data_IF_789951808386
#
_entry.id   IF_789951808386
#
_cell.length_a   1.000
_cell.length_b   1.000
_cell.length_c   1.000
_cell.angle_alpha   90.00
_cell.angle_beta   90.00
_cell.angle_gamma   90.00
#
_symmetry.space_group_name_H-M   'P 1'
#
loop_
_entity.id
_entity.type
_entity.pdbx_description
1 polymer ?
#
# COMPACT_ATOMS: atom_id res chain seq x y z
N UNK A 1 28.15 -66.35 36.21
CA UNK A 1 29.39 -65.31 36.62
C UNK A 1 28.41 -64.54 37.53
N UNK A 2 28.72 -63.81 38.41
CA UNK A 2 28.03 -62.43 39.09
C UNK A 2 27.61 -61.40 38.82
N UNK A 3 26.33 -61.17 39.26
CA UNK A 3 25.77 -60.10 38.89
C UNK A 3 26.54 -58.68 39.17
N UNK A 4 25.94 -57.50 38.97
CA UNK A 4 26.12 -56.14 38.80
C UNK A 4 25.77 -55.67 40.51
N UNK A 5 26.51 -54.64 40.89
CA UNK A 5 26.48 -54.15 42.41
C UNK A 5 25.71 -53.06 42.22
N UNK A 6 24.22 -52.55 42.68
CA UNK A 6 23.95 -51.41 43.10
C UNK A 6 24.72 -50.91 44.09
N UNK A 7 25.26 -49.30 43.76
CA UNK A 7 26.02 -48.70 44.60
C UNK A 7 24.35 -47.46 45.36
N UNK A 8 24.78 -47.97 46.71
CA UNK A 8 23.84 -47.51 47.89
C UNK A 8 25.06 -46.20 48.52
N UNK A 9 25.03 -44.73 47.86
CA UNK A 9 25.34 -44.00 48.31
C UNK A 9 24.14 -43.71 49.67
N UNK A 10 25.15 -43.60 50.97
CA UNK A 10 24.34 -43.05 51.97
C UNK A 10 24.85 -41.48 52.22
N UNK A 11 23.83 -40.96 52.22
CA UNK A 11 24.40 -39.14 52.22
C UNK A 11 24.19 -39.58 54.42
N UNK A 12 25.20 -38.71 55.12
CA UNK A 12 25.60 -38.42 56.15
C UNK A 12 24.46 -37.02 56.40
N UNK A 13 23.85 -37.05 58.11
CA UNK A 13 22.53 -36.38 58.02
C UNK A 13 22.96 -34.64 58.67
N UNK A 14 24.28 -34.23 58.21
CA UNK A 14 24.52 -32.79 58.03
C UNK A 14 24.96 -32.09 56.72
N UNK A 15 24.09 -32.66 55.65
CA UNK A 15 24.28 -31.42 54.25
C UNK A 15 23.05 -31.80 53.83
N UNK A 16 21.69 -32.02 54.68
CA UNK A 16 20.38 -31.78 54.05
C UNK A 16 19.91 -30.43 55.36
N UNK A 17 20.29 -29.32 55.68
CA UNK A 17 20.13 -28.55 56.09
C UNK A 17 20.24 -27.12 55.49
N UNK A 18 20.56 -26.88 54.27
CA UNK A 18 20.68 -25.77 53.73
C UNK A 18 19.96 -25.76 52.07
N UNK A 19 18.82 -26.70 52.65
CA UNK A 19 17.79 -26.41 51.52
C UNK A 19 16.35 -26.68 51.87
N UNK A 20 15.83 -26.19 52.68
CA UNK A 20 14.57 -25.87 53.41
C UNK A 20 14.35 -24.44 54.70
N UNK A 21 14.76 -23.54 53.70
CA UNK A 21 14.58 -22.38 53.66
C UNK A 21 13.72 -21.27 53.42
N UNK A 22 13.30 -21.62 52.12
CA UNK A 22 12.94 -20.68 50.52
C UNK A 22 11.56 -21.09 50.18
N UNK A 23 10.84 -21.46 51.15
CA UNK A 23 9.36 -22.29 50.80
C UNK A 23 8.36 -21.84 51.80
N UNK A 24 7.54 -20.75 52.01
CA UNK A 24 6.61 -20.30 52.60
C UNK A 24 6.38 -18.81 52.61
N UNK A 25 5.39 -17.71 52.06
CA UNK A 25 5.48 -16.44 51.85
C UNK A 25 5.38 -15.61 52.43
N UNK A 26 5.75 -14.55 52.20
CA UNK A 26 5.62 -12.83 53.54
C UNK A 26 5.01 -12.09 52.38
N UNK A 27 3.98 -11.16 52.93
CA UNK A 27 3.58 -10.52 52.13
C UNK A 27 4.08 -9.08 52.51
N UNK A 28 3.51 -7.67 51.20
CA UNK A 28 3.20 -6.25 51.20
C UNK A 28 5.11 -5.64 51.10
N UNK A 29 5.11 -5.48 49.35
CA UNK A 29 5.74 -4.19 49.81
C UNK A 29 5.16 -3.35 48.56
N UNK A 30 4.21 -2.42 48.47
CA UNK A 30 3.80 -1.83 47.07
C UNK A 30 5.05 -1.08 46.30
N UNK A 31 5.50 -1.35 45.29
CA UNK A 31 6.49 -0.24 44.31
C UNK A 31 5.81 -0.48 42.95
N UNK A 32 5.96 0.30 42.41
CA UNK A 32 5.88 0.47 41.03
C UNK A 32 6.51 0.12 40.00
N UNK A 33 6.61 -1.21 39.45
CA UNK A 33 7.35 -1.71 38.70
C UNK A 33 6.22 -2.35 37.46
N UNK A 34 6.14 -0.92 36.73
CA UNK A 34 5.41 -0.94 35.18
C UNK A 34 6.20 -2.15 34.18
N UNK A 35 5.18 -3.36 34.35
CA UNK A 35 6.28 -4.50 33.55
C UNK A 35 5.67 -4.09 32.09
N UNK A 36 6.21 -3.33 31.54
CA UNK A 36 6.40 -3.01 29.82
C UNK A 36 6.63 -4.41 28.98
N UNK A 37 5.90 -4.51 28.57
CA UNK A 37 5.65 -5.35 27.73
C UNK A 37 6.54 -5.17 26.58
N UNK A 38 7.53 -6.85 25.93
CA UNK A 38 8.54 -6.86 25.06
C UNK A 38 7.94 -6.24 23.68
N UNK A 39 7.91 -4.81 23.56
CA UNK A 39 7.87 -4.15 22.27
C UNK A 39 9.56 -4.54 21.33
N UNK A 40 9.30 -5.36 20.68
CA UNK A 40 10.74 -6.00 19.67
C UNK A 40 11.09 -4.75 18.59
N UNK A 41 11.31 -3.37 19.37
CA UNK A 41 11.81 -2.31 18.63
C UNK A 41 12.89 -2.54 18.51
N UNK A 42 13.70 -1.88 17.16
CA UNK A 42 15.03 -2.48 17.11
C UNK A 42 16.35 -1.41 17.63
N UNK A 43 17.38 -2.04 18.15
CA UNK A 43 18.12 -1.71 19.19
C UNK A 43 18.66 -0.26 18.34
N UNK A 44 18.48 0.56 19.66
CA UNK A 44 19.22 2.14 19.12
C UNK A 44 17.74 3.11 19.00
N UNK A 45 16.43 2.52 18.98
CA UNK A 45 15.64 3.74 18.68
C UNK A 45 14.27 3.73 20.02
N UNK A 46 14.36 3.64 21.19
CA UNK A 46 13.64 2.90 21.99
C UNK A 46 12.58 4.35 22.18
N UNK A 47 12.46 5.51 21.98
CA UNK A 47 12.14 6.51 23.05
C UNK A 47 11.65 7.53 21.91
N UNK A 48 11.46 7.31 20.45
CA UNK A 48 10.90 8.09 19.27
C UNK A 48 9.50 7.78 18.67
N UNK A 49 8.41 7.72 19.50
CA UNK A 49 7.01 8.01 18.73
C UNK A 49 7.64 8.87 17.45
N UNK A 50 6.38 8.20 16.54
CA UNK A 50 5.88 8.90 15.10
C UNK A 50 4.85 8.49 15.10
N UNK A 51 3.79 9.76 13.79
CA UNK A 51 2.87 9.64 13.49
C UNK A 51 2.44 9.33 12.43
N UNK A 52 2.20 9.34 10.89
CA UNK A 52 1.67 9.77 9.74
C UNK A 52 1.39 10.79 9.29
N UNK A 53 1.08 11.48 10.41
CA UNK A 53 1.00 13.31 10.33
C UNK A 53 2.27 13.85 10.44
N UNK A 54 3.35 13.35 11.12
CA UNK A 54 5.03 13.70 11.38
C UNK A 54 5.67 13.69 9.94
N UNK A 55 5.31 13.01 9.01
CA UNK A 55 5.81 12.25 7.69
C UNK A 55 7.26 13.38 7.81
N UNK A 56 6.78 14.17 7.42
CA UNK A 56 7.93 15.58 6.82
C UNK A 56 8.85 15.54 8.01
N UNK A 57 8.83 15.19 9.02
CA UNK A 57 9.51 15.46 10.02
C UNK A 57 10.28 14.21 10.26
N UNK A 58 10.12 13.02 9.76
CA UNK A 58 10.76 11.95 10.07
C UNK A 58 12.54 11.97 10.16
N UNK A 59 13.06 12.55 8.78
CA UNK A 59 14.17 12.91 8.75
C UNK A 59 15.03 13.43 9.51
N UNK A 60 14.64 14.13 10.28
CA UNK A 60 14.83 15.06 11.41
C UNK A 60 15.12 13.91 12.94
N UNK A 61 14.38 12.80 13.02
CA UNK A 61 14.29 12.37 13.89
C UNK A 61 14.89 10.67 13.69
N UNK A 62 14.86 10.05 12.39
CA UNK A 62 15.13 9.07 11.66
C UNK A 62 16.10 9.06 10.40
N UNK A 63 17.31 9.44 10.42
CA UNK A 63 17.93 10.17 9.40
C UNK A 63 18.42 9.38 8.01
N UNK A 64 18.19 8.30 8.63
CA UNK A 64 17.99 7.09 7.05
C UNK A 64 16.59 7.22 6.33
N UNK A 65 15.34 8.14 6.86
CA UNK A 65 14.56 8.32 6.15
C UNK A 65 14.64 9.36 4.95
N UNK A 66 15.97 10.11 5.13
CA UNK A 66 16.02 11.22 4.27
C UNK A 66 17.17 10.31 2.87
N UNK A 67 17.27 8.72 2.87
CA UNK A 67 17.93 8.60 1.88
C UNK A 67 17.53 8.19 0.34
N UNK A 68 18.44 8.01 -0.16
CA UNK A 68 18.26 7.93 -1.76
C UNK A 68 17.59 6.86 -2.76
N UNK A 69 17.63 5.69 -1.39
CA UNK A 69 16.89 4.63 -1.62
C UNK A 69 15.59 4.07 -1.19
N UNK A 70 14.64 5.44 -0.51
CA UNK A 70 13.14 5.05 0.16
C UNK A 70 12.24 4.62 -0.72
N UNK A 71 11.11 4.09 0.20
CA UNK A 71 9.86 3.42 -0.83
C UNK A 71 8.77 4.09 0.10
N UNK A 72 7.63 3.82 -0.21
CA UNK A 72 6.67 3.70 -1.42
C UNK A 72 7.68 4.20 -2.56
N UNK A 73 7.02 3.42 -4.15
CA UNK A 73 7.52 4.59 -5.02
C UNK A 73 6.53 4.60 -6.19
N UNK A 74 6.62 4.96 -6.96
CA UNK A 74 5.01 4.98 -8.71
C UNK A 74 6.14 3.88 -9.04
N UNK A 75 5.37 3.14 -9.56
CA UNK A 75 5.87 1.95 -11.08
C UNK A 75 5.30 2.64 -12.21
N UNK A 76 6.06 3.37 -12.97
CA UNK A 76 5.79 3.36 -13.79
C UNK A 76 6.01 1.88 -15.24
N UNK A 77 4.96 1.59 -15.69
CA UNK A 77 5.31 0.71 -16.86
C UNK A 77 5.73 0.45 -17.82
N UNK A 78 5.89 1.14 -18.87
CA UNK A 78 6.78 2.07 -19.85
C UNK A 78 7.86 2.39 -19.23
N UNK A 79 8.42 2.25 -18.09
CA UNK A 79 9.96 2.00 -17.68
C UNK A 79 10.46 1.21 -17.30
N UNK A 80 9.69 0.68 -16.75
CA UNK A 80 10.13 -0.96 -16.64
C UNK A 80 11.42 -1.79 -17.02
N UNK A 81 11.79 -2.42 -16.57
CA UNK A 81 12.97 -3.65 -17.46
C UNK A 81 12.13 -4.68 -17.14
N UNK A 82 12.19 -5.36 -18.21
CA UNK A 82 11.86 -7.19 -18.37
C UNK A 82 13.19 -7.87 -18.09
N UNK A 83 13.19 -8.81 -17.02
CA UNK A 83 14.72 -9.23 -16.37
C UNK A 83 14.08 -11.23 -16.72
N UNK A 84 14.60 -11.63 -17.08
CA UNK A 84 14.83 -13.27 -17.26
C UNK A 84 14.96 -14.31 -15.79
N UNK A 85 15.82 -13.84 -14.92
CA UNK A 85 16.23 -13.75 -14.05
C UNK A 85 14.77 -13.27 -12.78
N UNK A 86 14.18 -12.84 -13.18
CA UNK A 86 12.78 -13.06 -12.00
C UNK A 86 11.68 -14.42 -12.18
N UNK A 87 12.28 -15.70 -11.95
CA UNK A 87 11.48 -16.49 -12.19
C UNK A 87 10.38 -16.83 -11.07
N UNK A 88 9.11 -17.26 -11.27
CA UNK A 88 8.47 -17.12 -10.14
C UNK A 88 8.61 -17.71 -8.93
N UNK A 89 7.84 -16.94 -7.84
CA UNK A 89 8.19 -17.15 -6.55
C UNK A 89 7.42 -17.90 -5.85
N UNK A 90 8.34 -18.66 -4.65
CA UNK A 90 8.24 -19.97 -4.10
C UNK A 90 7.78 -19.67 -3.14
N UNK A 91 6.86 -19.95 -2.28
CA UNK A 91 6.11 -19.85 -1.04
C UNK A 91 5.96 -21.17 -0.44
N UNK A 92 6.64 -21.40 0.90
CA UNK A 92 6.74 -23.01 1.66
C UNK A 92 6.16 -22.65 2.98
N UNK A 93 5.57 -23.51 3.44
CA UNK A 93 5.03 -23.13 4.87
C UNK A 93 3.79 -22.67 5.28
N UNK A 94 3.17 -21.72 4.18
CA UNK A 94 1.94 -20.64 4.46
C UNK A 94 0.90 -21.49 4.49
N UNK A 95 0.37 -22.34 4.63
CA UNK A 95 -0.78 -23.36 4.32
C UNK A 95 -0.60 -24.04 6.06
N UNK A 96 -0.67 -23.03 7.20
CA UNK A 96 -0.94 -23.20 8.73
C UNK A 96 -1.91 -24.03 9.43
N UNK A 97 -1.98 -25.16 10.03
CA UNK A 97 -3.13 -25.79 10.25
C UNK A 97 -3.71 -24.95 11.31
N UNK A 98 -5.30 -24.81 11.39
CA UNK A 98 -5.88 -24.32 12.98
C UNK A 98 -5.52 -24.38 14.13
N UNK A 99 -4.65 -25.64 14.67
CA UNK A 99 -3.91 -25.79 15.81
C UNK A 99 -3.10 -24.75 16.22
N UNK A 100 -2.20 -24.18 15.11
CA UNK A 100 -1.37 -22.77 15.32
C UNK A 100 -2.15 -21.46 15.81
N UNK A 101 -1.91 -20.63 16.36
CA UNK A 101 -1.74 -19.39 16.74
C UNK A 101 -1.01 -18.50 16.42
N UNK A 102 -1.64 -17.00 16.09
CA UNK A 102 -0.85 -16.39 15.42
C UNK A 102 -0.90 -15.06 15.89
N UNK A 103 -0.61 -14.04 16.40
CA UNK A 103 -0.85 -13.21 17.28
C UNK A 103 -0.93 -11.95 16.40
N UNK A 104 -1.94 -11.23 16.90
CA UNK A 104 -2.76 -10.12 15.97
C UNK A 104 -2.77 -9.07 16.85
N UNK A 105 -2.11 -8.06 16.31
CA UNK A 105 -1.62 -6.16 17.47
C UNK A 105 -2.44 -5.39 16.40
N UNK A 106 -3.39 -4.25 17.15
CA UNK A 106 -3.18 -2.94 16.88
C UNK A 106 -1.89 -2.38 17.38
N UNK A 107 -1.10 -1.79 16.76
CA UNK A 107 0.50 -0.90 17.26
C UNK A 107 -0.01 0.36 16.73
N UNK A 108 -1.03 1.01 16.75
CA UNK A 108 -0.78 2.30 16.87
C UNK A 108 -1.29 2.76 15.16
N UNK A 109 -0.24 2.23 14.41
CA UNK A 109 -0.31 2.39 13.01
C UNK A 109 -1.16 1.35 12.24
N UNK A 110 -1.46 0.55 12.05
CA UNK A 110 -1.89 -0.45 11.59
C UNK A 110 -2.17 -2.07 12.31
N UNK A 111 -2.81 -3.07 11.55
CA UNK A 111 -3.05 -3.99 12.18
C UNK A 111 -2.12 -4.54 11.46
N UNK A 112 -0.97 -5.45 12.69
CA UNK A 112 -0.09 -6.24 12.38
C UNK A 112 -0.13 -8.09 12.89
N UNK A 113 -0.01 -8.90 12.08
CA UNK A 113 -0.21 -10.45 12.43
C UNK A 113 1.33 -10.95 12.13
N UNK A 114 1.67 -11.43 13.35
CA UNK A 114 2.88 -12.23 13.43
C UNK A 114 3.33 -13.53 12.65
N UNK A 115 4.11 -14.11 11.92
CA UNK A 115 4.30 -15.05 11.16
C UNK A 115 5.34 -16.04 11.55
N UNK A 116 4.74 -17.52 11.80
CA UNK A 116 6.44 -18.35 12.12
C UNK A 116 7.10 -18.10 11.28
N UNK A 117 8.94 -17.80 11.28
CA UNK A 117 9.97 -18.33 10.12
C UNK A 117 9.97 -19.70 10.08
N UNK A 118 9.12 -20.52 10.17
CA UNK A 118 9.08 -21.51 8.78
C UNK A 118 8.26 -21.52 7.49
N UNK A 119 7.55 -20.24 7.48
CA UNK A 119 7.15 -19.51 6.57
C UNK A 119 8.35 -18.78 6.08
N UNK A 120 8.45 -20.10 4.29
CA UNK A 120 9.72 -19.08 4.00
C UNK A 120 9.36 -18.58 2.38
N UNK A 121 10.08 -17.56 1.86
CA UNK A 121 10.17 -16.81 0.38
C UNK A 121 11.20 -17.25 0.05
N UNK A 122 11.58 -17.85 -1.32
CA UNK A 122 12.26 -18.49 -2.34
C UNK A 122 12.08 -18.54 -3.73
N UNK A 123 12.90 -18.67 -4.47
CA UNK A 123 12.66 -18.77 -5.95
C UNK A 123 12.60 -16.88 -6.71
N UNK A 124 12.44 -16.25 -7.40
CA UNK A 124 12.19 -14.77 -7.97
C UNK A 124 13.38 -14.51 -8.05
N UNK A 125 14.94 -14.72 -8.18
CA UNK A 125 15.95 -14.54 -8.32
C UNK A 125 16.60 -14.39 -6.65
N UNK A 126 15.63 -14.23 -5.47
CA UNK A 126 16.59 -14.30 -4.34
C UNK A 126 17.85 -15.25 -4.25
N UNK A 127 19.14 -14.75 -3.54
CA UNK A 127 20.60 -15.33 -3.73
C UNK A 127 20.21 -16.22 -2.49
N UNK A 128 19.28 -16.31 -1.47
CA UNK A 128 18.92 -16.92 -0.27
C UNK A 128 17.43 -17.09 -0.44
N UNK A 129 16.83 -18.03 0.75
CA UNK A 129 15.50 -18.25 1.58
C UNK A 129 15.40 -16.90 2.43
N UNK A 130 14.46 -16.59 2.24
CA UNK A 130 13.63 -15.40 3.45
C UNK A 130 12.68 -16.15 4.67
N UNK A 131 12.76 -15.78 5.47
CA UNK A 131 11.96 -16.17 6.51
C UNK A 131 10.62 -15.21 6.78
N UNK A 132 9.54 -14.99 6.84
CA UNK A 132 8.91 -14.31 7.37
C UNK A 132 9.00 -14.13 8.73
N UNK A 133 8.52 -12.70 9.03
CA UNK A 133 8.20 -12.12 10.72
C UNK A 133 7.26 -11.98 10.70
N UNK A 134 6.04 -11.00 10.03
CA UNK A 134 4.79 -10.35 10.15
C UNK A 134 4.16 -10.39 8.53
N UNK A 135 2.60 -9.72 8.71
CA UNK A 135 2.64 -9.17 7.68
C UNK A 135 1.73 -7.47 7.94
N UNK A 136 1.30 -6.82 7.56
CA UNK A 136 0.41 -5.86 7.84
C UNK A 136 -0.02 -5.01 6.95
N UNK A 137 -1.22 -3.80 6.83
CA UNK A 137 -1.55 -3.84 5.93
C UNK A 137 -1.77 -2.10 5.82
N UNK A 138 -1.99 -1.24 4.83
CA UNK A 138 -2.41 -0.05 4.34
C UNK A 138 -3.39 0.00 4.07
N UNK A 139 -4.31 1.65 4.04
CA UNK A 139 -5.30 1.43 3.76
C UNK A 139 -5.66 2.84 3.67
N UNK A 140 -6.85 3.71 3.60
CA UNK A 140 -7.39 5.02 3.19
C UNK A 140 -8.26 5.69 4.13
N UNK A 141 -8.79 6.44 3.58
CA UNK A 141 -9.83 6.84 4.63
C UNK A 141 -11.32 7.42 4.26
N UNK A 142 -12.40 6.23 4.40
CA UNK A 142 -13.28 6.18 4.29
C UNK A 142 -13.55 5.88 2.44
N UNK A 143 -14.66 5.69 1.89
CA UNK A 143 -14.85 5.32 0.72
C UNK A 143 -14.48 6.17 -0.67
N UNK A 144 -13.68 7.28 -0.26
CA UNK A 144 -13.42 7.83 -1.41
C UNK A 144 -11.68 8.29 -1.67
N UNK A 145 -11.29 8.27 -0.74
CA UNK A 145 -9.44 8.08 -0.64
C UNK A 145 -8.54 6.58 -0.67
N UNK A 146 -8.19 6.69 -1.72
CA UNK A 146 -7.29 5.06 -1.68
C UNK A 146 -6.07 5.13 -0.74
N UNK A 147 -5.59 4.26 -0.53
CA UNK A 147 -4.30 4.04 0.75
C UNK A 147 -3.36 2.65 0.52
N UNK A 148 -3.61 2.70 -0.55
CA UNK A 148 -1.84 1.49 -1.06
C UNK A 148 -0.88 2.27 -1.10
N UNK A 149 0.34 1.93 -0.71
CA UNK A 149 1.49 2.88 -0.56
C UNK A 149 1.82 3.08 -1.52
N UNK A 150 2.40 2.16 -2.43
CA UNK A 150 2.57 1.86 -4.07
C UNK A 150 1.63 2.80 -5.07
N UNK A 151 2.38 3.23 -6.38
CA UNK A 151 1.37 3.28 -6.87
C UNK A 151 1.71 2.50 -8.44
N UNK A 152 0.96 2.13 -9.46
CA UNK A 152 1.18 2.35 -10.64
C UNK A 152 0.79 3.27 -11.64
N UNK A 153 1.85 3.69 -12.69
CA UNK A 153 0.62 4.83 -13.67
C UNK A 153 0.23 5.87 -13.00
N UNK A 154 0.81 6.24 -11.56
CA UNK A 154 -0.09 7.23 -10.49
C UNK A 154 -1.05 6.87 -10.04
N UNK A 155 -1.83 5.24 -10.52
CA UNK A 155 -2.90 5.02 -9.69
C UNK A 155 -2.57 4.58 -8.36
N UNK A 156 -3.43 4.61 -7.37
CA UNK A 156 -3.56 4.19 -5.97
C UNK A 156 -4.77 3.39 -5.94
N UNK A 157 -4.58 2.38 -5.01
CA UNK A 157 -5.56 1.23 -5.11
C UNK A 157 -5.98 1.54 -3.26
N UNK A 158 -7.10 0.93 -3.23
CA UNK A 158 -7.78 0.73 -2.12
C UNK A 158 -7.23 0.98 -0.60
N UNK A 159 -6.37 0.15 -0.69
CA UNK A 159 -4.78 -0.38 0.48
C UNK A 159 -4.06 -1.34 0.10
N UNK A 160 -2.68 -1.95 0.64
CA UNK A 160 -1.89 -2.60 0.42
C UNK A 160 -1.62 -3.70 1.42
N UNK A 161 -1.37 -4.68 1.55
CA UNK A 161 -0.99 -5.77 2.50
C UNK A 161 0.80 -6.03 2.12
N UNK A 162 1.55 -5.73 2.88
CA UNK A 162 2.58 -6.15 3.17
C UNK A 162 3.06 -7.66 3.77
N UNK A 163 3.73 -8.03 3.08
CA UNK A 163 4.13 -9.65 4.38
C UNK A 163 6.15 -9.55 4.49
N UNK A 164 6.20 -9.56 5.06
CA UNK A 164 7.96 -8.69 5.69
C UNK A 164 8.67 -10.20 6.17
N UNK A 165 9.84 -9.94 5.06
CA UNK A 165 10.46 -11.48 5.45
C UNK A 165 11.79 -11.46 5.78
N UNK A 166 13.01 -12.07 6.73
CA UNK A 166 14.20 -11.45 6.74
C UNK A 166 15.23 -12.71 6.07
N UNK A 167 16.31 -12.28 5.69
CA UNK A 167 17.48 -13.00 5.51
C UNK A 167 17.39 -14.19 5.76
N UNK A 168 17.58 -15.40 5.57
CA UNK A 168 18.02 -16.98 6.37
C UNK A 168 19.55 -16.90 6.74
N UNK A 169 20.24 -15.27 6.84
CA UNK A 169 21.52 -15.98 6.79
C UNK A 169 21.97 -14.94 8.46
N UNK A 170 21.21 -14.50 9.02
CA UNK A 170 20.85 -13.89 10.24
C UNK A 170 19.82 -14.69 11.25
N UNK A 171 20.20 -14.46 12.76
CA UNK A 171 19.31 -15.28 13.42
C UNK A 171 17.97 -14.79 13.84
N UNK A 172 17.76 -13.23 13.35
CA UNK A 172 16.66 -12.88 13.91
C UNK A 172 16.07 -11.35 12.31
N UNK A 173 14.75 -10.73 12.92
CA UNK A 173 14.63 -10.06 12.08
C UNK A 173 15.37 -8.40 12.37
N UNK A 174 15.71 -8.43 13.77
CA UNK A 174 16.22 -7.27 14.15
C UNK A 174 17.66 -6.90 13.59
N UNK A 175 18.40 -8.22 13.42
CA UNK A 175 19.84 -8.24 12.74
C UNK A 175 19.88 -8.13 11.30
N UNK A 176 18.97 -8.70 10.76
CA UNK A 176 18.53 -8.81 9.11
C UNK A 176 18.25 -6.98 9.20
N UNK A 177 17.52 -6.60 9.73
CA UNK A 177 16.70 -5.09 9.10
C UNK A 177 17.42 -3.90 8.95
N UNK A 178 19.12 -3.75 9.40
CA UNK A 178 19.48 -2.88 9.32
C UNK A 178 20.85 -3.18 8.10
N UNK A 179 20.75 -4.05 7.84
CA UNK A 179 21.66 -5.15 6.84
C UNK A 179 21.92 -5.03 5.17
N UNK A 180 22.51 -4.68 4.31
CA UNK A 180 22.05 -4.70 2.69
C UNK A 180 21.26 -6.19 2.03
N UNK A 181 20.30 -6.29 2.11
CA UNK A 181 19.75 -7.07 1.54
C UNK A 181 19.09 -7.64 2.53
N UNK A 182 19.31 -7.46 3.60
CA UNK A 182 19.05 -8.34 4.96
C UNK A 182 17.26 -8.83 5.14
N UNK A 183 16.12 -7.63 4.21
CA UNK A 183 14.81 -7.57 4.18
C UNK A 183 13.82 -8.40 2.58
N UNK A 184 12.95 -8.89 2.59
CA UNK A 184 12.56 -9.09 1.71
C UNK A 184 10.92 -8.93 1.75
N UNK A 185 10.07 -7.67 1.00
CA UNK A 185 8.75 -7.78 1.33
C UNK A 185 8.02 -7.76 0.24
N UNK A 186 7.13 -8.54 0.06
CA UNK A 186 5.51 -8.96 -0.64
C UNK A 186 4.60 -7.74 -0.84
N UNK A 187 4.34 -7.17 -1.71
CA UNK A 187 3.35 -6.13 -1.61
C UNK A 187 2.04 -7.08 -2.36
N UNK A 188 1.20 -6.48 -2.43
CA UNK A 188 0.02 -7.04 -2.98
C UNK A 188 -1.20 -5.84 -3.00
N UNK A 189 -1.75 -4.87 -3.70
CA UNK A 189 -2.56 -4.37 -3.95
C UNK A 189 -4.55 -4.79 -3.67
N UNK A 190 -4.90 -3.84 -3.00
CA UNK A 190 -6.39 -4.41 -1.93
C UNK A 190 -6.93 -3.61 -3.39
N UNK A 191 -7.95 -3.98 -3.86
CA UNK A 191 -8.99 -3.13 -4.97
C UNK A 191 -10.49 -3.99 -4.35
N UNK A 192 -11.13 -2.80 -4.31
CA UNK A 192 -12.56 -3.04 -4.06
C UNK A 192 -13.35 -4.39 -5.28
N UNK A 193 -14.18 -5.29 -4.92
CA UNK A 193 -14.30 -5.86 -5.59
C UNK A 193 -16.10 -6.12 -4.99
N UNK A 194 -17.42 -6.97 -5.93
CA UNK A 194 -18.27 -7.02 -5.53
C UNK A 194 -18.59 -8.41 -4.18
N UNK A 195 -17.68 -9.36 -3.95
CA UNK A 195 -17.58 -10.34 -3.56
C UNK A 195 -16.90 -10.27 -2.19
N UNK A 196 -16.95 -10.52 -0.99
CA UNK A 196 -16.10 -11.05 0.28
C UNK A 196 -15.50 -11.89 0.32
N UNK A 197 -14.14 -11.78 0.36
CA UNK A 197 -12.90 -12.46 0.23
C UNK A 197 -12.43 -13.24 1.79
N UNK A 198 -13.53 -14.16 1.68
CA UNK A 198 -13.28 -15.46 2.84
C UNK A 198 -11.60 -15.72 3.57
N UNK A 199 -10.37 -15.68 2.71
CA UNK A 199 -8.90 -15.59 3.06
C UNK A 199 -9.08 -14.42 4.51
N UNK A 200 -9.27 -13.12 3.76
CA UNK A 200 -9.22 -12.26 4.92
C UNK A 200 -10.40 -11.59 6.22
N UNK A 201 -11.35 -12.69 6.17
CA UNK A 201 -12.27 -12.73 7.53
C UNK A 201 -11.40 -13.60 8.15
N UNK A 202 -9.93 -14.28 7.73
CA UNK A 202 -9.32 -14.86 9.03
C UNK A 202 -8.53 -13.60 10.06
N UNK A 203 -8.82 -12.57 9.43
CA UNK A 203 -8.06 -11.06 10.12
C UNK A 203 -9.47 -10.20 10.40
N UNK A 204 -10.33 -9.85 9.81
CA UNK A 204 -11.28 -8.71 9.53
C UNK A 204 -11.92 -9.06 10.71
N UNK A 205 -12.69 -10.33 11.22
CA UNK A 205 -13.40 -10.56 12.42
C UNK A 205 -12.86 -10.06 13.46
N UNK A 206 -11.93 -9.79 13.65
CA UNK A 206 -10.90 -9.61 14.86
C UNK A 206 -10.76 -8.58 15.25
N UNK A 207 -10.65 -7.88 14.23
CA UNK A 207 -10.38 -5.96 14.53
C UNK A 207 -11.17 -5.48 15.84
N UNK A 208 -12.23 -5.64 16.30
CA UNK A 208 -12.94 -4.72 16.56
C UNK A 208 -12.75 -5.72 18.21
N UNK A 209 -11.77 -6.59 18.45
CA UNK A 209 -11.16 -7.02 19.46
C UNK A 209 -9.95 -6.65 19.55
N UNK A 210 -9.02 -5.98 18.90
CA UNK A 210 -7.85 -5.35 19.08
C UNK A 210 -8.15 -3.37 18.53
N UNK A 211 -9.08 -2.85 19.12
CA UNK A 211 -9.40 -1.77 18.52
C UNK A 211 -8.55 -0.54 19.41
N UNK A 212 -8.26 -0.73 20.19
CA UNK A 212 -7.77 0.27 20.57
C UNK A 212 -6.29 -0.03 21.00
N UNK A 213 -5.62 1.10 20.52
CA UNK A 213 -3.84 1.10 20.36
C UNK A 213 -3.39 0.15 21.37
N UNK A 214 -2.10 -0.59 21.38
CA UNK A 214 -1.31 -1.73 21.86
C UNK A 214 -2.36 -3.33 22.03
N UNK A 215 -3.43 -3.52 21.92
CA UNK A 215 -4.85 -4.51 22.23
C UNK A 215 -4.06 -5.37 21.18
N UNK A 216 -4.09 -6.54 21.39
CA UNK A 216 -3.45 -8.08 21.29
C UNK A 216 -4.72 -8.80 21.04
N UNK A 217 -4.79 -9.88 20.46
CA UNK A 217 -5.30 -11.25 19.80
C UNK A 217 -5.06 -12.16 19.25
N UNK A 218 -5.66 -13.36 19.42
CA UNK A 218 -5.08 -14.73 18.85
C UNK A 218 -5.91 -14.73 17.66
N UNK A 219 -5.29 -15.07 16.23
CA UNK A 219 -5.91 -15.75 15.32
C UNK A 219 -5.57 -17.11 14.53
N UNK A 220 -6.60 -18.34 14.54
CA UNK A 220 -6.28 -19.74 14.42
C UNK A 220 -5.37 -19.69 13.04
N UNK A 221 -4.48 -20.56 12.66
CA UNK A 221 -3.90 -20.85 11.42
C UNK A 221 -4.68 -20.67 10.47
N UNK A 222 -3.96 -20.69 9.34
CA UNK A 222 -4.89 -20.54 8.13
C UNK A 222 -3.39 -20.18 7.02
N UNK A 223 -4.11 -21.19 5.79
CA UNK A 223 -3.61 -20.31 4.43
C UNK A 223 -3.37 -19.13 4.31
N UNK A 224 -2.08 -18.65 4.71
CA UNK A 224 -2.01 -17.07 4.58
C UNK A 224 -1.13 -16.42 3.31
N UNK A 225 -1.31 -17.78 2.15
CA UNK A 225 -0.28 -17.56 1.01
C UNK A 225 -2.02 -16.95 0.37
N UNK A 226 -3.61 -17.19 0.92
CA UNK A 226 -4.08 -16.96 0.14
C UNK A 226 -4.66 -15.65 0.42
N UNK A 227 -4.08 -14.78 1.12
CA UNK A 227 -3.86 -13.21 1.45
C UNK A 227 -3.08 -12.80 -0.05
N UNK A 228 -2.75 -13.13 -0.49
CA UNK A 228 -1.81 -12.79 -1.71
C UNK A 228 -2.52 -13.11 -3.06
N UNK A 229 -2.27 -12.57 -4.08
CA UNK A 229 -2.52 -13.00 -5.27
C UNK A 229 -2.10 -14.73 -5.69
N UNK A 230 -2.89 -15.10 -6.85
CA UNK A 230 -2.64 -16.27 -7.44
C UNK A 230 -1.34 -16.56 -8.50
N UNK A 231 -1.38 -15.16 -9.03
CA UNK A 231 -0.49 -15.06 -9.70
C UNK A 231 1.28 -14.70 -9.47
N UNK A 232 1.97 -15.93 -9.27
CA UNK A 232 3.03 -16.13 -8.77
C UNK A 232 4.33 -15.89 -9.79
N UNK A 233 4.10 -15.17 -10.78
CA UNK A 233 5.04 -15.15 -11.96
C UNK A 233 5.12 -13.60 -12.30
N UNK A 234 3.79 -12.99 -11.85
CA UNK A 234 3.97 -11.45 -12.22
C UNK A 234 4.00 -10.34 -11.45
N UNK A 235 5.16 -10.00 -11.34
CA UNK A 235 5.73 -9.20 -10.27
C UNK A 235 6.80 -7.81 -10.96
N UNK A 236 6.74 -6.73 -9.90
CA UNK A 236 7.62 -6.00 -10.27
C UNK A 236 8.86 -5.90 -9.01
N UNK A 237 10.15 -5.62 -9.66
CA UNK A 237 10.89 -5.81 -8.26
C UNK A 237 12.21 -4.74 -8.54
N UNK A 238 12.86 -3.88 -6.72
CA UNK A 238 13.11 -2.83 -6.74
C UNK A 238 13.92 -2.82 -5.17
N UNK A 239 15.19 -2.51 -5.06
CA UNK A 239 15.85 -2.27 -3.94
C UNK A 239 15.23 -1.08 -2.76
N UNK A 240 14.63 -0.68 -2.07
CA UNK A 240 13.87 0.12 -1.57
C UNK A 240 14.19 0.27 -0.08
N UNK A 241 13.33 0.74 0.81
CA UNK A 241 13.35 0.80 2.62
C UNK A 241 12.26 0.20 2.80
N UNK A 242 12.58 0.22 3.98
CA UNK A 242 11.40 0.13 5.15
C UNK A 242 10.58 1.69 4.80
N UNK A 243 8.67 1.56 4.75
CA UNK A 243 8.02 2.67 4.68
C UNK A 243 7.95 3.70 5.65
N UNK A 244 8.04 2.50 6.69
CA UNK A 244 8.14 3.83 8.23
C UNK A 244 9.39 3.38 8.96
N UNK A 245 9.73 4.90 9.81
CA UNK A 245 11.03 4.72 10.81
C UNK A 245 11.38 3.29 11.37
N UNK A 246 12.52 2.75 11.65
CA UNK A 246 13.85 3.70 10.60
C UNK A 246 14.06 4.18 9.32
N UNK A 247 13.13 3.63 8.52
CA UNK A 247 13.57 3.79 6.73
C UNK A 247 14.46 3.02 6.57
N UNK A 248 15.54 1.80 6.97
CA UNK A 248 16.75 1.30 6.58
C UNK A 248 16.16 0.99 5.08
N UNK A 249 17.27 1.34 4.36
CA UNK A 249 17.24 1.25 3.07
C UNK A 249 17.40 -0.59 2.35
N UNK A 250 17.42 -1.58 3.29
CA UNK A 250 17.53 -2.89 3.19
C UNK A 250 17.04 -3.73 2.22
N UNK A 251 15.45 -3.24 2.06
CA UNK A 251 14.61 -3.62 1.32
C UNK A 251 14.84 -4.17 0.25
N UNK A 252 14.21 -5.71 -0.05
CA UNK A 252 14.26 -6.46 -1.76
C UNK A 252 12.55 -6.43 -1.69
N UNK A 253 12.08 -5.51 -2.10
CA UNK A 253 10.62 -5.39 -2.70
C UNK A 253 10.34 -5.86 -4.04
N UNK A 254 9.30 -6.62 -3.65
CA UNK A 254 8.43 -7.78 -4.79
C UNK A 254 6.73 -6.93 -4.40
N UNK A 255 6.38 -6.22 -5.54
CA UNK A 255 5.18 -5.78 -5.55
C UNK A 255 4.43 -6.46 -6.84
N UNK A 256 3.20 -7.16 -6.53
CA UNK A 256 2.39 -7.88 -7.21
C UNK A 256 1.79 -7.19 -8.41
N UNK A 257 1.52 -7.51 -10.04
CA UNK A 257 1.06 -6.91 -10.68
C UNK A 257 -0.46 -7.53 -10.60
N UNK A 258 -1.01 -8.45 -10.15
CA UNK A 258 -2.36 -8.85 -9.85
C UNK A 258 -3.00 -8.59 -8.11
N UNK A 259 -3.97 -7.84 -8.50
CA UNK A 259 -4.46 -6.79 -7.22
C UNK A 259 -5.72 -8.77 -6.74
N UNK A 260 -5.47 -8.06 -5.32
CA UNK A 260 -6.51 -9.30 -4.41
C UNK A 260 -7.67 -7.98 -3.80
N UNK A 261 -8.99 -8.54 -4.19
CA UNK A 261 -9.94 -8.22 -4.26
C UNK A 261 -10.78 -8.34 -2.50
N UNK A 262 -11.23 -6.90 -2.24
CA UNK A 262 -11.98 -7.64 -1.25
C UNK A 262 -13.64 -6.54 -1.53
N UNK A 263 -14.29 -7.07 -0.77
CA UNK A 263 -15.66 -6.14 -0.69
C UNK A 263 -15.68 -4.82 -0.01
N UNK A 264 -16.29 -3.92 -0.66
CA UNK A 264 -16.39 -2.26 0.10
C UNK A 264 -16.61 -2.82 1.37
N UNK A 265 -17.29 -3.72 2.42
CA UNK A 265 -17.60 -3.34 3.24
C UNK A 265 -16.25 -3.93 4.16
N UNK A 266 -15.78 -4.99 4.00
CA UNK A 266 -14.12 -5.03 3.98
C UNK A 266 -12.98 -4.51 3.86
N UNK A 267 -13.20 -3.30 3.33
CA UNK A 267 -12.04 -2.33 2.90
C UNK A 267 -12.97 -1.15 4.34
N UNK A 268 -13.91 -0.75 4.49
CA UNK A 268 -14.40 0.08 5.35
C UNK A 268 -14.20 -0.82 6.83
N UNK A 269 -13.75 -1.96 7.45
CA UNK A 269 -13.50 -2.26 8.24
C UNK A 269 -12.23 -2.06 8.50
N UNK A 270 -11.21 -1.62 7.97
CA UNK A 270 -10.17 -1.28 7.58
C UNK A 270 -10.15 0.24 8.32
N UNK A 271 -10.72 0.91 7.38
CA UNK A 271 -10.89 2.64 7.89
C UNK A 271 -11.36 2.90 8.65
N UNK A 272 -12.66 2.21 9.22
CA UNK A 272 -13.27 2.75 10.82
C UNK A 272 -13.41 1.89 11.62
N UNK A 273 -12.48 0.46 12.38
CA UNK A 273 -12.79 -0.11 13.69
C UNK A 273 -11.34 0.10 14.04
N UNK A 274 -9.85 0.43 13.94
CA UNK A 274 -8.98 0.75 14.62
C UNK A 274 -8.79 1.93 14.85
N UNK A 275 -8.13 2.13 16.34
CA UNK A 275 -7.54 3.59 16.85
C UNK A 275 -6.38 3.72 17.08
N UNK A 276 -5.78 5.02 17.13
CA UNK A 276 -4.04 4.84 16.94
C UNK A 276 -4.59 5.94 18.47
N UNK A 277 -3.16 6.80 18.19
CA UNK A 277 -3.30 8.10 19.26
C UNK A 277 -4.22 8.88 19.73
N UNK A 278 -4.85 9.47 20.50
CA UNK A 278 -6.10 10.55 21.13
C UNK A 278 -7.11 9.65 20.53
N UNK A 279 -7.34 8.32 20.63
CA UNK A 279 -8.61 7.72 20.28
C UNK A 279 -9.35 7.91 19.07
N UNK A 280 -8.33 8.83 18.15
CA UNK A 280 -8.73 8.85 16.34
C UNK A 280 -8.60 7.63 15.29
N UNK A 281 -9.52 7.18 14.63
CA UNK A 281 -9.72 6.35 13.75
C UNK A 281 -8.31 5.68 13.05
N UNK A 282 -7.73 5.08 13.12
CA UNK A 282 -6.39 4.66 11.81
C UNK A 282 -6.29 4.81 10.66
N UNK A 283 -6.45 5.76 9.82
CA UNK A 283 -6.92 6.58 8.51
C UNK A 283 -5.53 6.80 7.75
N UNK A 284 -5.30 6.45 6.55
CA UNK A 284 -4.39 6.87 5.68
C UNK A 284 -2.98 6.64 6.27
N UNK A 285 -2.91 5.46 6.84
CA UNK A 285 -1.95 5.10 7.37
C UNK A 285 -0.58 4.64 6.37
N UNK A 286 -0.49 5.55 5.17
CA UNK A 286 0.64 4.83 3.98
C UNK A 286 1.47 6.29 3.78
N UNK A 287 2.43 6.06 3.87
CA UNK A 287 3.91 6.96 3.24
C UNK A 287 3.42 7.55 1.86
N UNK A 288 3.84 8.56 1.66
CA UNK A 288 4.07 9.61 0.36
C UNK A 288 5.25 8.99 -0.35
N UNK A 289 4.48 9.08 -1.71
CA UNK A 289 5.70 8.24 -2.86
C UNK A 289 7.10 9.06 -2.61
N UNK A 290 8.12 8.17 -2.93
CA UNK A 290 9.43 8.87 -2.51
C UNK A 290 10.34 8.74 -4.23
N UNK A 291 11.56 9.43 -4.36
CA UNK A 291 11.80 9.16 -5.89
C UNK A 291 12.88 8.27 -6.41
N UNK A 292 12.58 8.07 -7.05
CA UNK A 292 13.71 6.85 -7.89
C UNK A 292 15.48 7.14 -8.13
N UNK A 293 16.10 8.30 -7.83
CA UNK A 293 16.89 8.51 -8.07
C UNK A 293 18.37 7.55 -8.89
N UNK A 294 17.47 7.53 -9.69
CA UNK A 294 17.98 6.76 -10.90
C UNK A 294 17.69 5.51 -10.60
N UNK A 295 17.40 4.63 -9.74
CA UNK A 295 17.14 2.81 -9.97
C UNK A 295 15.77 2.28 -10.55
N UNK A 296 16.53 1.53 -11.05
CA UNK A 296 15.73 0.86 -11.95
C UNK A 296 14.97 -0.25 -11.31
N UNK A 297 13.38 -0.44 -11.85
CA UNK A 297 12.41 -1.38 -11.60
C UNK A 297 12.09 -2.06 -12.38
N UNK A 298 12.21 -3.57 -12.13
CA UNK A 298 12.34 -4.94 -12.88
C UNK A 298 11.07 -5.33 -12.96
N UNK A 299 10.46 -6.01 -14.34
CA UNK A 299 9.43 -6.92 -14.30
C UNK A 299 9.89 -8.26 -14.44
N UNK A 300 9.31 -9.17 -13.57
CA UNK A 300 9.22 -10.57 -14.26
C UNK A 300 8.48 -11.25 -15.82
N UNK A 301 7.58 -9.98 -16.68
CA UNK A 301 6.91 -10.56 -17.46
C UNK A 301 7.07 -8.91 -18.23
N UNK A 302 6.99 -9.30 -19.63
CA UNK A 302 6.94 -8.41 -21.04
C UNK A 302 5.93 -7.24 -20.71
N UNK A 303 5.57 -6.21 -20.42
CA UNK A 303 5.01 -5.12 -20.53
C UNK A 303 4.78 -5.00 -21.48
N UNK A 304 3.41 -4.97 -22.04
CA UNK A 304 2.87 -4.15 -23.61
C UNK A 304 3.93 -3.09 -23.76
N UNK A 305 4.76 -3.67 -25.19
CA UNK A 305 6.01 -2.57 -25.74
C UNK A 305 4.62 -1.79 -26.34
N UNK A 306 4.44 -0.25 -26.53
CA UNK A 306 4.10 0.76 -27.33
C UNK A 306 4.77 0.01 -28.40
N UNK A 307 3.81 -0.51 -29.40
CA UNK A 307 4.22 -0.36 -30.90
C UNK A 307 4.84 1.18 -30.95
N UNK A 308 5.70 1.34 -31.45
CA UNK A 308 6.12 3.15 -32.20
C UNK A 308 5.42 2.45 -33.34
N UNK A 309 4.35 3.67 -33.98
CA UNK A 309 4.29 3.27 -35.67
C UNK A 309 5.58 3.50 -36.17
N UNK A 310 5.41 2.72 -37.06
CA UNK A 310 7.03 2.41 -38.03
C UNK A 310 7.43 3.52 -38.72
N UNK A 311 8.55 4.45 -38.18
CA UNK A 311 8.75 5.78 -38.42
C UNK A 311 9.03 6.13 -39.95
N UNK A 312 7.67 7.37 -39.99
CA UNK A 312 7.67 7.81 -41.32
C UNK A 312 9.03 8.36 -41.97
N UNK A 313 9.52 8.16 -42.39
CA UNK A 313 10.83 8.20 -43.38
C UNK A 313 11.59 9.60 -43.37
N UNK A 314 13.08 9.55 -43.41
CA UNK A 314 13.71 10.83 -43.27
C UNK A 314 13.38 11.83 -44.05
N UNK A 315 12.73 12.66 -43.51
CA UNK A 315 12.78 14.44 -43.98
C UNK A 315 13.75 14.79 -44.24
N UNK A 316 14.88 15.04 -45.75
CA UNK A 316 15.90 15.11 -45.95
C UNK A 316 16.04 16.75 -45.57
N UNK A 317 16.64 17.27 -44.34
CA UNK A 317 17.54 18.70 -44.28
C UNK A 317 18.74 18.49 -45.26
N UNK A 318 18.62 19.12 -46.18
CA UNK A 318 20.07 18.93 -47.26
C UNK A 318 20.02 20.76 -47.07
N UNK A 319 20.80 21.26 -46.88
CA UNK A 319 21.63 22.71 -46.77
C UNK A 319 22.91 22.89 -46.25
N UNK A 320 23.94 22.13 -46.60
CA UNK A 320 25.40 22.86 -46.71
C UNK A 320 25.84 23.30 -47.66
N UNK A 321 26.90 24.25 -47.63
CA UNK A 321 27.13 25.19 -48.60
C UNK A 321 28.05 24.59 -49.40
N UNK A 322 28.21 25.01 -50.28
CA UNK A 322 29.44 24.41 -51.24
C UNK A 322 29.32 24.86 -53.07
N UNK A 323 29.94 26.30 -53.43
CA UNK A 323 30.12 26.40 -55.17
C UNK A 323 31.51 25.89 -55.67
N UNK A 324 31.06 25.22 -57.03
CA UNK A 324 31.57 25.91 -57.71
C UNK A 324 30.75 26.35 -59.25
N UNK A 325 31.14 27.76 -59.72
CA UNK A 325 31.30 27.95 -61.63
C UNK A 325 30.89 26.98 -62.26
N UNK A 326 30.09 27.77 -63.28
CA UNK A 326 30.89 28.25 -64.82
C UNK A 326 30.04 27.78 -65.99
N UNK A 327 29.16 27.81 -66.63
CA UNK A 327 29.49 27.90 -68.57
C UNK A 327 28.16 27.62 -68.92
N UNK A 328 28.01 28.17 -70.07
CA UNK A 328 27.13 27.59 -70.92
C UNK A 328 26.04 27.83 -72.19
N UNK A 329 25.01 28.80 -71.97
CA UNK A 329 24.76 29.50 -73.67
C UNK A 329 23.99 28.59 -74.46
N UNK A 330 22.85 29.24 -74.13
CA UNK A 330 21.74 29.52 -75.23
C UNK A 330 20.75 28.44 -75.96
N UNK A 331 19.34 28.50 -76.11
CA UNK A 331 18.57 28.43 -77.13
C UNK A 331 17.37 27.73 -76.63
N UNK A 332 16.29 29.00 -77.17
CA UNK A 332 14.93 28.29 -77.66
C UNK A 332 14.62 27.87 -78.99
N UNK A 333 13.75 27.01 -79.61
CA UNK A 333 12.32 27.79 -79.34
C UNK A 333 11.20 27.01 -79.51
N UNK A 334 9.83 27.72 -79.26
CA UNK A 334 8.52 26.95 -79.68
C UNK A 334 8.16 27.08 -80.93
N UNK A 335 6.69 26.68 -81.57
CA UNK A 335 5.52 26.35 -81.14
C UNK A 335 4.90 24.94 -80.81
N UNK A 336 3.17 25.15 -81.19
CA UNK A 336 2.28 26.19 -81.13
C UNK A 336 0.73 25.04 -80.87
N UNK A 337 -0.13 25.85 -80.52
CA UNK A 337 -1.20 25.03 -80.81
C UNK A 337 -2.77 25.21 -79.91
N UNK A 338 -3.82 26.26 -79.99
CA UNK A 338 -5.05 26.45 -79.29
C UNK A 338 -6.04 26.00 -80.81
N UNK A 339 -7.37 26.07 -80.74
CA UNK A 339 -8.48 26.54 -79.15
C UNK A 339 -9.51 25.63 -79.09
N UNK A 340 -10.19 26.72 -78.44
CA UNK A 340 -12.21 26.73 -78.61
C UNK A 340 -12.60 25.97 -77.28
N UNK A 341 -13.93 26.09 -76.92
CA UNK A 341 -14.57 27.69 -76.93
C UNK A 341 -15.71 27.19 -75.51
N UNK A 342 -15.75 28.50 -74.99
CA UNK A 342 -17.35 28.90 -74.16
C UNK A 342 -18.05 28.28 -73.28
N UNK A 343 -18.64 28.41 -72.11
CA UNK A 343 -19.33 29.87 -72.17
C UNK A 343 -19.41 29.85 -71.03
N UNK A 344 -19.81 31.70 -70.51
CA UNK A 344 -20.71 32.15 -69.18
C UNK A 344 -22.06 32.44 -69.58
N UNK A 345 -22.78 33.06 -69.26
CA UNK A 345 -22.71 33.70 -67.42
C UNK A 345 -24.40 33.52 -66.07
N UNK A 346 -24.11 34.26 -65.42
CA UNK A 346 -25.14 34.73 -64.56
C UNK A 346 -26.36 34.26 -63.92
N UNK A 347 -26.80 34.76 -62.86
CA UNK A 347 -27.91 35.41 -61.74
C UNK A 347 -28.82 35.10 -61.28
N UNK A 348 -28.82 35.03 -60.15
CA UNK A 348 -29.91 35.22 -58.86
C UNK A 348 -31.34 34.80 -58.62
N UNK A 349 -31.28 34.48 -57.34
CA UNK A 349 -32.48 34.51 -56.48
C UNK A 349 -32.42 34.67 -54.97
N UNK A 350 -32.52 35.64 -54.62
CA UNK A 350 -33.74 35.13 -52.68
C UNK A 350 -33.17 34.57 -51.79
N UNK A 351 -33.58 35.06 -50.30
CA UNK A 351 -32.94 34.35 -49.50
C UNK A 351 -34.15 33.62 -48.96
N UNK A 352 -34.29 32.64 -48.35
CA UNK A 352 -35.02 32.19 -47.39
C UNK A 352 -34.20 31.36 -46.41
N UNK A 353 -33.90 31.86 -44.95
CA UNK A 353 -32.59 31.52 -44.26
C UNK A 353 -32.98 30.79 -43.16
N UNK A 354 -33.06 29.74 -43.79
CA UNK A 354 -33.73 28.19 -42.82
C UNK A 354 -32.50 27.73 -41.81
N UNK A 355 -32.45 28.33 -41.37
CA UNK A 355 -30.41 28.00 -40.37
C UNK A 355 -31.24 26.43 -40.13
N UNK A 356 -30.47 25.01 -40.76
CA UNK A 356 -30.91 23.74 -40.19
C UNK A 356 -29.64 23.90 -39.49
N UNK A 357 -29.75 23.82 -38.07
CA UNK A 357 -28.67 22.95 -37.15
C UNK A 357 -27.96 21.41 -37.91
N UNK A 358 -26.99 20.81 -38.43
CA UNK A 358 -27.50 19.78 -38.34
C UNK A 358 -26.30 19.32 -37.61
N UNK A 359 -27.13 19.03 -36.13
CA UNK A 359 -26.46 18.38 -35.10
C UNK A 359 -26.27 17.00 -35.58
N UNK A 360 -24.49 16.54 -35.30
CA UNK A 360 -24.07 15.29 -35.10
C UNK A 360 -24.46 14.64 -34.23
N UNK A 361 -24.68 12.98 -34.20
CA UNK A 361 -24.81 12.02 -33.53
C UNK A 361 -24.13 12.64 -31.78
N UNK A 362 -22.82 12.53 -32.04
CA UNK A 362 -22.13 13.13 -30.81
C UNK A 362 -22.60 14.31 -30.00
N UNK A 363 -22.83 14.84 -30.80
CA UNK A 363 -23.53 16.55 -30.11
C UNK A 363 -24.83 16.32 -29.00
N UNK A 364 -26.26 15.11 -30.43
CA UNK A 364 -27.23 14.90 -29.49
C UNK A 364 -26.97 14.47 -28.55
N UNK A 365 -25.98 13.09 -28.24
CA UNK A 365 -25.58 12.44 -27.03
C UNK A 365 -25.15 13.42 -26.01
N UNK A 366 -24.25 14.05 -26.28
CA UNK A 366 -23.65 15.48 -25.47
C UNK A 366 -24.63 15.81 -24.91
N UNK A 367 -25.76 16.69 -25.18
CA UNK A 367 -26.99 17.31 -24.93
C UNK A 367 -27.85 16.19 -24.17
N UNK A 368 -27.70 15.06 -24.13
CA UNK A 368 -28.72 13.95 -23.18
C UNK A 368 -28.24 13.73 -22.22
N UNK A 369 -26.98 13.33 -22.32
CA UNK A 369 -26.15 13.22 -21.29
C UNK A 369 -25.90 14.16 -20.26
N UNK A 370 -25.43 15.50 -20.95
CA UNK A 370 -25.01 17.13 -20.35
C UNK A 370 -26.60 17.71 -19.48
N UNK A 371 -28.17 17.11 -19.95
CA UNK A 371 -29.24 17.13 -19.48
C UNK A 371 -29.77 16.46 -18.23
N UNK A 372 -28.93 14.99 -18.77
CA UNK A 372 -29.45 14.08 -17.51
C UNK A 372 -28.16 14.44 -16.44
N UNK A 373 -26.81 14.87 -16.10
CA UNK A 373 -26.21 15.25 -15.54
C UNK A 373 -27.14 16.29 -14.87
N UNK A 374 -27.14 17.28 -15.43
CA UNK A 374 -28.04 18.15 -14.41
C UNK A 374 -29.06 18.45 -14.05
N UNK A 375 -29.83 17.22 -14.50
CA UNK A 375 -31.18 17.05 -13.51
C UNK A 375 -30.91 16.05 -12.17
N UNK A 376 -30.11 15.13 -12.58
CA UNK A 376 -29.27 14.02 -11.22
C UNK A 376 -28.41 14.96 -10.27
N UNK A 377 -28.03 16.08 -10.41
CA UNK A 377 -27.18 17.02 -9.62
C UNK A 377 -28.18 18.00 -9.05
N UNK A 378 -29.48 18.63 -9.73
CA UNK A 378 -30.16 18.83 -9.67
C UNK A 378 -31.15 18.07 -7.79
N UNK A 379 -31.72 17.42 -8.29
CA UNK A 379 -31.74 16.29 -7.54
C UNK A 379 -31.48 16.22 -6.05
N UNK A 380 -29.55 15.84 -6.27
CA UNK A 380 -28.86 15.81 -5.23
C UNK A 380 -28.93 16.75 -4.37
N UNK A 381 -28.40 18.20 -4.80
CA UNK A 381 -28.56 19.50 -4.29
C UNK A 381 -30.31 19.64 -3.51
N UNK A 382 -31.20 19.14 -4.23
CA UNK A 382 -32.58 19.03 -3.15
C UNK A 382 -32.70 18.38 -2.28
N UNK A 383 -32.30 16.62 -2.31
CA UNK A 383 -31.69 15.74 -1.68
C UNK A 383 -30.95 16.54 0.10
N UNK A 384 -29.84 16.92 -0.32
CA UNK A 384 -28.97 17.59 0.74
C UNK A 384 -29.65 18.50 1.61
N UNK A 385 -30.42 19.63 0.52
CA UNK A 385 -31.13 20.49 1.54
C UNK A 385 -32.71 20.44 2.22
N UNK A 386 -32.98 19.39 1.80
CA UNK A 386 -33.80 18.79 2.73
C UNK A 386 -33.81 17.90 3.77
N UNK A 387 -32.49 17.32 3.35
CA UNK A 387 -31.50 16.40 4.71
C UNK A 387 -30.79 17.46 5.99
N UNK A 388 -30.46 18.75 5.48
CA UNK A 388 -30.01 19.37 6.63
C UNK A 388 -31.08 20.37 7.04
N UNK A 389 -32.55 20.63 6.40
CA UNK A 389 -33.25 21.20 7.31
C UNK A 389 -34.17 20.15 8.06
N UNK A 390 -34.09 18.99 7.76
CA UNK A 390 -34.56 17.78 9.01
C UNK A 390 -33.28 17.83 10.18
N UNK A 391 -32.19 17.80 10.07
CA UNK A 391 -31.12 17.98 11.12
C UNK A 391 -30.84 18.90 11.96
N UNK A 392 -31.48 20.26 11.43
CA UNK A 392 -31.16 21.58 12.08
C UNK A 392 -32.13 21.36 12.59
N UNK A 393 -33.80 20.90 12.46
CA UNK A 393 -35.17 20.79 13.60
C UNK A 393 -35.08 19.97 14.50
N UNK A 394 -34.38 18.27 14.44
CA UNK A 394 -34.24 17.57 15.32
C UNK A 394 -33.18 18.38 16.36
N UNK A 395 -32.11 19.02 15.77
CA UNK A 395 -31.25 19.94 17.28
C UNK A 395 -31.81 21.09 17.66
N UNK A 396 -33.22 21.78 17.04
CA UNK A 396 -33.96 22.72 17.79
C UNK A 396 -34.96 22.32 18.88
N UNK A 397 -35.03 20.68 19.23
CA UNK A 397 -36.00 20.60 20.21
C UNK A 397 -35.14 19.60 21.02
N UNK A 398 -33.97 19.36 21.42
CA UNK A 398 -33.54 18.76 22.52
C UNK A 398 -33.30 19.95 23.37
N UNK A 399 -34.04 19.70 24.91
CA UNK A 399 -33.57 20.93 26.10
C UNK A 399 -32.47 20.32 26.48
N UNK A 400 -31.42 21.55 26.76
CA UNK A 400 -30.22 21.52 27.23
C UNK A 400 -30.40 20.89 28.76
N UNK A 401 -29.34 19.66 28.70
CA UNK A 401 -29.18 19.17 30.29
C UNK A 401 -28.07 20.64 31.02
N UNK A 402 -28.38 21.15 32.20
CA UNK A 402 -27.59 21.38 32.91
C UNK A 402 -27.43 20.70 33.97
N UNK A 403 -25.56 20.50 34.24
CA UNK A 403 -25.15 19.62 35.13
C UNK A 403 -24.86 20.68 35.85
N UNK A 404 -25.43 20.78 37.16
CA UNK A 404 -25.19 21.49 38.70
C UNK A 404 -24.14 21.13 39.04
N UNK A 405 -22.82 21.63 39.46
CA UNK A 405 -21.24 21.33 40.59
C UNK A 405 -21.79 20.97 41.78
N UNK A 406 -21.72 20.00 42.53
CA UNK A 406 -21.64 19.92 43.80
C UNK A 406 -20.90 20.50 44.37
N UNK A 407 -21.34 21.39 45.58
CA UNK A 407 -20.44 21.75 46.63
C UNK A 407 -20.10 20.94 47.50
N UNK A 408 -18.48 20.87 48.06
CA UNK A 408 -18.21 19.96 49.59
C UNK A 408 -18.62 21.02 50.17
N UNK A 409 -19.11 20.62 51.50
CA UNK A 409 -19.79 21.34 52.75
C UNK A 409 -18.71 20.62 53.78
N UNK A 410 -17.75 21.44 53.92
CA UNK A 410 -17.19 21.26 55.80
C UNK A 410 -17.87 22.18 56.66
N UNK A 411 -18.56 21.26 57.37
CA UNK A 411 -18.65 21.78 59.07
C UNK A 411 -20.25 21.09 59.40
N UNK A 412 -19.84 20.82 61.14
CA UNK A 412 -20.70 20.51 62.17
C UNK A 412 -20.91 19.27 61.92
N UNK A 413 -21.03 18.12 62.98
CA UNK A 413 -20.83 18.65 64.40
C UNK A 413 -19.70 17.23 65.26
#
# INVERSE_FOLDING_TARGET
MRPAKRLRLRFSSLQLLLLLLWAAPRPCAAGDEEDDDDDAGLPGHKDRHWSYKDMPEWASMFPNCDGHMQSPININTAAVSFSVKLEPLLLSGYDLPPEETLPLKNNGHTVLLGLPKKMTLSGGGFPQPYQAAQLHLHWGSGHTWPGSEHTVDGHRYAGEIHVVHYSSRFESFEEAASEPGGLAVLAAFLQVGMETNEPYQHILKHLSGIKEEGEETAVAGFDVAKLLPYDFDRYFRYNGSLTTPPCYQTVNWTVFNQTVRLSQEQISMLEETLQGDDDEPIQSNFRLLQDLYGRSILSSFHTLEKVHPPGGGPSEEGGDQAEPKAGGVLSSPLPDGAPRDGLDPTSGKDAEKRVGISLHTGDILAILFGSLFAATALAFLFFVHKHRRQASREQATKPAALYTLASTDEHAL
#
